data_IF_465258963473
#
_entry.id   IF_465258963473
#
_cell.length_a   1.000
_cell.length_b   1.000
_cell.length_c   1.000
_cell.angle_alpha   90.00
_cell.angle_beta   90.00
_cell.angle_gamma   90.00
#
_symmetry.space_group_name_H-M   'P 1'
#
loop_
_entity.id
_entity.type
_entity.pdbx_description
1 polymer ?
#
# COMPACT_ATOMS: atom_id res chain seq x y z
N UNK A 1 -11.23 -7.27 -7.54
CA UNK A 1 -10.05 -7.13 -6.23
C UNK A 1 -11.09 -6.69 -4.90
N UNK A 2 -10.31 -7.50 -4.06
CA UNK A 2 -10.84 -7.89 -2.81
C UNK A 2 -12.04 -7.79 -2.37
N UNK A 3 -13.02 -8.65 -2.39
CA UNK A 3 -13.92 -9.39 -1.48
C UNK A 3 -13.72 -9.83 -0.38
N UNK A 4 -13.53 -9.02 0.49
CA UNK A 4 -13.61 -9.63 1.82
C UNK A 4 -14.89 -10.30 2.08
N UNK A 5 -15.12 -11.20 1.95
CA UNK A 5 -16.32 -11.90 2.29
C UNK A 5 -16.28 -12.12 3.51
N UNK A 6 -16.78 -11.27 4.68
CA UNK A 6 -17.10 -11.17 5.70
C UNK A 6 -17.92 -12.53 6.05
N UNK A 7 -17.61 -13.17 6.81
CA UNK A 7 -18.00 -14.59 7.15
C UNK A 7 -20.04 -14.38 8.13
N UNK A 8 -20.68 -14.16 7.12
CA UNK A 8 -22.13 -13.72 8.15
C UNK A 8 -22.15 -14.94 9.09
N UNK A 9 -22.06 -14.45 10.60
CA UNK A 9 -22.53 -15.20 11.69
C UNK A 9 -23.78 -15.98 11.67
N UNK A 10 -24.54 -16.96 11.04
CA UNK A 10 -25.33 -17.82 10.98
C UNK A 10 -25.56 -18.23 12.35
N UNK A 11 -26.00 -17.92 13.51
CA UNK A 11 -26.51 -18.63 14.54
C UNK A 11 -27.79 -19.30 14.01
N UNK A 12 -27.37 -20.81 14.00
CA UNK A 12 -28.74 -21.87 13.93
C UNK A 12 -29.03 -22.24 15.02
N UNK A 13 -30.14 -21.88 15.46
CA UNK A 13 -30.59 -22.65 16.98
C UNK A 13 -31.25 -23.59 16.76
N UNK A 14 -30.43 -24.39 17.01
CA UNK A 14 -31.56 -25.94 17.34
C UNK A 14 -30.70 -26.26 19.03
N UNK A 15 -31.84 -25.91 19.50
CA UNK A 15 -31.56 -26.67 21.28
C UNK A 15 -30.98 -28.02 21.43
N UNK A 16 -30.07 -28.74 20.89
CA UNK A 16 -29.54 -29.55 21.65
C UNK A 16 -29.20 -29.68 22.64
N UNK A 17 -29.37 -30.67 23.76
CA UNK A 17 -28.67 -30.67 24.35
C UNK A 17 -26.87 -31.38 24.82
N UNK A 18 -26.53 -30.50 24.74
CA UNK A 18 -25.32 -30.42 24.50
C UNK A 18 -24.41 -31.05 25.59
N UNK A 19 -23.45 -32.04 25.66
CA UNK A 19 -22.90 -32.53 26.81
C UNK A 19 -21.30 -31.16 26.86
N UNK A 20 -21.10 -30.54 28.08
CA UNK A 20 -20.34 -29.83 28.46
C UNK A 20 -18.98 -29.81 27.45
N UNK A 21 -18.52 -31.42 27.66
CA UNK A 21 -17.55 -31.16 26.69
C UNK A 21 -17.56 -31.07 25.48
N UNK A 22 -18.26 -30.96 24.55
CA UNK A 22 -18.56 -30.95 23.61
C UNK A 22 -18.75 -28.91 23.03
N UNK A 23 -19.27 -28.46 24.23
CA UNK A 23 -19.65 -26.64 23.91
C UNK A 23 -18.18 -26.18 24.19
N UNK A 24 -17.44 -27.10 25.37
CA UNK A 24 -16.17 -26.67 25.04
C UNK A 24 -14.74 -27.20 23.71
N UNK A 25 -15.16 -28.12 23.46
CA UNK A 25 -14.63 -28.56 22.15
C UNK A 25 -14.67 -27.83 20.67
N UNK A 26 -16.42 -27.26 20.92
CA UNK A 26 -16.90 -26.18 19.57
C UNK A 26 -16.27 -25.00 19.76
N UNK A 27 -16.36 -24.29 21.41
CA UNK A 27 -15.58 -22.98 21.75
C UNK A 27 -14.15 -22.77 21.17
N UNK A 28 -13.85 -24.05 21.82
CA UNK A 28 -12.01 -23.96 21.34
C UNK A 28 -11.62 -23.73 19.41
N UNK A 29 -12.55 -24.61 18.91
CA UNK A 29 -12.63 -24.53 17.39
C UNK A 29 -12.70 -23.25 16.76
N UNK A 30 -14.16 -22.78 17.00
CA UNK A 30 -14.33 -20.95 17.01
C UNK A 30 -12.99 -20.16 17.49
N UNK A 31 -12.67 -20.26 18.49
CA UNK A 31 -11.22 -19.36 18.47
C UNK A 31 -10.06 -19.80 17.81
N UNK A 32 -10.14 -21.23 17.33
CA UNK A 32 -9.07 -21.57 16.14
C UNK A 32 -9.38 -20.98 14.88
N UNK A 33 -10.24 -21.09 14.59
CA UNK A 33 -10.58 -20.83 13.21
C UNK A 33 -10.73 -18.72 13.47
N UNK A 34 -11.09 -17.80 14.44
CA UNK A 34 -10.48 -16.90 14.62
C UNK A 34 -9.11 -16.24 14.32
N UNK A 35 -8.29 -17.30 15.29
CA UNK A 35 -6.85 -16.80 15.00
C UNK A 35 -6.48 -17.08 13.86
N UNK A 36 -7.41 -17.90 13.15
CA UNK A 36 -6.82 -18.65 11.67
C UNK A 36 -7.07 -17.79 11.05
N UNK A 37 -8.16 -16.86 10.49
CA UNK A 37 -8.69 -15.62 10.05
C UNK A 37 -7.65 -14.07 10.45
N UNK A 38 -7.70 -13.65 11.48
CA UNK A 38 -6.67 -13.14 12.04
C UNK A 38 -4.79 -12.95 11.26
N UNK A 39 -4.75 -13.75 11.19
CA UNK A 39 -3.29 -14.68 10.66
C UNK A 39 -3.26 -14.06 9.31
N UNK A 40 -4.48 -14.79 8.42
CA UNK A 40 -4.29 -14.74 7.00
C UNK A 40 -4.91 -13.02 6.56
N UNK A 41 -5.69 -12.11 7.59
CA UNK A 41 -5.43 -10.84 7.19
C UNK A 41 -4.43 -9.92 7.84
N UNK A 42 -3.44 -10.65 8.75
CA UNK A 42 -2.40 -9.68 8.50
C UNK A 42 -1.36 -10.22 7.16
N UNK A 43 -1.06 -11.37 6.78
CA UNK A 43 -0.90 -11.66 5.45
C UNK A 43 -0.97 -10.86 4.40
N UNK A 44 -1.94 -11.04 4.60
CA UNK A 44 -2.77 -9.72 3.26
C UNK A 44 -2.72 -8.84 3.32
N UNK A 45 -2.61 -8.21 4.62
CA UNK A 45 -2.00 -6.48 4.78
C UNK A 45 -0.63 -6.33 4.60
N UNK A 46 0.81 -7.76 4.94
CA UNK A 46 1.84 -7.37 4.37
C UNK A 46 2.26 -7.78 3.00
N UNK A 47 1.84 -8.67 2.43
CA UNK A 47 1.01 -8.40 0.79
C UNK A 47 1.01 -7.26 -0.16
N UNK A 48 -0.03 -6.72 0.38
CA UNK A 48 -0.63 -5.17 0.20
C UNK A 48 0.35 -4.28 0.31
N UNK A 49 1.38 -4.70 1.07
CA UNK A 49 2.44 -3.44 1.29
C UNK A 49 3.56 -3.50 0.88
N UNK A 50 4.19 -4.81 0.70
CA UNK A 50 4.95 -5.40 -0.21
C UNK A 50 4.77 -4.94 -1.55
N UNK A 51 3.68 -5.20 -2.59
CA UNK A 51 3.16 -4.72 -3.75
C UNK A 51 3.29 -3.87 -4.00
N UNK A 52 2.45 -2.93 -3.01
CA UNK A 52 2.56 -1.69 -3.10
C UNK A 52 4.36 -0.95 -3.41
N UNK A 53 5.28 -1.26 -2.20
CA UNK A 53 6.50 -0.93 -2.18
C UNK A 53 7.55 -1.24 -3.92
N UNK A 54 7.05 -2.59 -4.09
CA UNK A 54 7.53 -2.27 -5.56
C UNK A 54 7.32 -1.93 -6.79
N UNK A 55 5.94 -1.64 -6.66
CA UNK A 55 5.61 -0.74 -7.58
C UNK A 55 6.08 1.12 -7.58
N UNK A 56 6.29 1.02 -6.20
CA UNK A 56 6.79 2.50 -6.09
C UNK A 56 8.14 2.52 -6.52
N UNK A 57 9.24 1.46 -6.32
CA UNK A 57 10.02 1.18 -6.68
C UNK A 57 10.37 1.25 -8.49
N UNK A 58 9.30 0.48 -8.49
CA UNK A 58 8.92 0.21 -10.27
C UNK A 58 9.04 1.39 -11.50
N UNK A 59 8.25 2.33 -10.34
CA UNK A 59 7.86 3.74 -10.69
C UNK A 59 9.07 4.81 -10.78
N UNK A 60 9.89 4.66 -9.67
CA UNK A 60 11.36 5.35 -9.36
C UNK A 60 11.93 4.86 -10.78
N UNK A 61 12.28 3.77 -10.83
CA UNK A 61 13.20 3.37 -11.92
C UNK A 61 12.68 4.19 -13.39
N UNK A 62 11.55 3.66 -13.19
CA UNK A 62 10.99 4.34 -14.72
C UNK A 62 11.13 5.82 -14.88
N UNK A 63 10.94 6.83 -13.58
CA UNK A 63 11.38 7.91 -13.86
C UNK A 63 12.61 8.56 -13.81
N UNK A 64 13.40 7.55 -13.27
CA UNK A 64 15.15 7.83 -13.33
C UNK A 64 15.31 7.55 -15.03
N UNK A 65 14.87 6.35 -15.88
CA UNK A 65 15.58 6.31 -17.15
C UNK A 65 14.51 7.05 -17.70
N UNK A 66 13.53 7.67 -17.53
CA UNK A 66 12.52 8.86 -18.17
C UNK A 66 13.68 9.67 -18.73
N UNK A 67 14.14 10.72 -17.09
CA UNK A 67 14.85 11.72 -17.01
C UNK A 67 16.56 11.42 -17.92
N UNK A 68 16.89 10.61 -18.01
CA UNK A 68 18.28 10.40 -18.65
C UNK A 68 18.37 10.24 -20.23
N UNK A 69 16.47 10.10 -20.47
CA UNK A 69 16.42 10.08 -21.90
C UNK A 69 16.09 11.61 -22.14
N UNK A 70 15.44 12.14 -21.52
CA UNK A 70 15.08 13.64 -21.51
C UNK A 70 16.62 14.64 -21.69
N UNK A 71 17.08 14.04 -20.77
CA UNK A 71 19.07 14.58 -20.87
C UNK A 71 19.56 14.61 -21.92
N UNK A 72 19.30 13.37 -22.55
CA UNK A 72 19.93 13.17 -23.57
C UNK A 72 19.50 13.57 -25.13
N UNK A 73 18.05 13.67 -24.94
CA UNK A 73 17.72 14.42 -25.58
C UNK A 73 17.88 16.36 -26.20
N UNK A 74 17.69 16.55 -24.74
CA UNK A 74 18.64 17.82 -24.71
C UNK A 74 19.73 17.91 -25.05
N UNK A 75 20.51 17.73 -24.65
CA UNK A 75 22.03 17.35 -24.89
C UNK A 75 22.00 17.65 -26.12
N UNK A 76 21.51 16.39 -27.47
CA UNK A 76 21.81 16.66 -29.19
C UNK A 76 20.52 18.16 -29.58
N UNK A 77 19.44 18.34 -29.19
CA UNK A 77 18.99 19.38 -29.60
C UNK A 77 20.11 20.59 -29.38
N UNK A 78 20.80 20.83 -28.53
CA UNK A 78 21.95 22.06 -27.99
C UNK A 78 22.97 21.77 -28.82
N UNK A 79 23.47 20.57 -29.04
CA UNK A 79 24.77 20.07 -29.73
C UNK A 79 24.03 20.61 -31.43
N UNK A 80 22.85 20.42 -32.23
CA UNK A 80 22.49 20.49 -33.00
C UNK A 80 22.42 22.08 -33.27
N UNK A 81 21.82 22.75 -32.52
CA UNK A 81 21.76 24.33 -32.49
C UNK A 81 22.90 24.77 -32.43
N UNK A 82 23.84 24.43 -31.79
CA UNK A 82 25.33 24.87 -32.14
C UNK A 82 25.75 24.62 -33.49
N UNK A 83 25.71 23.52 -34.32
CA UNK A 83 26.72 23.22 -35.12
C UNK A 83 26.23 24.08 -35.57
N UNK A 84 25.32 24.45 -36.16
CA UNK A 84 24.24 25.08 -37.23
C UNK A 84 24.22 26.22 -36.80
N UNK A 85 24.30 27.14 -35.60
CA UNK A 85 25.09 28.77 -35.17
C UNK A 85 26.27 29.03 -35.42
N UNK A 86 27.30 28.12 -35.39
CA UNK A 86 28.61 28.16 -36.07
C UNK A 86 28.99 28.68 -37.46
N UNK A 87 27.95 28.06 -38.62
CA UNK A 87 27.90 28.50 -40.34
C UNK A 87 27.38 29.82 -40.18
N UNK A 88 26.39 30.02 -39.26
CA UNK A 88 25.95 31.32 -40.06
C UNK A 88 27.33 32.52 -39.48
N UNK A 89 27.65 32.42 -38.69
CA UNK A 89 28.90 33.56 -38.04
C UNK A 89 30.11 33.50 -39.13
N UNK A 90 30.56 32.20 -39.63
CA UNK A 90 31.57 32.44 -40.47
C UNK A 90 31.09 32.79 -42.04
N UNK A 91 30.24 33.36 -42.03
CA UNK A 91 29.40 33.58 -43.33
C UNK A 91 29.04 35.38 -43.39
N UNK A 92 29.89 36.08 -42.60
CA UNK A 92 29.65 37.51 -42.37
C UNK A 92 30.04 38.71 -43.87
N UNK A 93 29.36 38.29 -44.82
CA UNK A 93 28.96 39.46 -45.80
C UNK A 93 27.48 40.15 -45.74
N UNK A 94 27.30 41.10 -45.20
CA UNK A 94 25.83 41.86 -44.92
C UNK A 94 25.56 42.04 -43.63
N UNK A 95 26.49 43.16 -43.18
CA UNK A 95 26.16 43.72 -42.31
C UNK A 95 24.72 44.77 -42.78
N UNK A 96 23.51 44.55 -42.92
CA UNK A 96 22.80 45.49 -43.81
C UNK A 96 21.37 45.44 -42.63
N UNK A 97 20.97 46.95 -42.11
CA UNK A 97 19.72 47.32 -41.71
C UNK A 97 19.11 46.48 -40.80
N UNK A 98 18.97 47.19 -40.06
CA UNK A 98 17.86 47.62 -38.89
C UNK A 98 16.12 47.05 -39.08
N UNK A 99 15.43 47.35 -40.44
CA UNK A 99 14.56 47.88 -40.54
C UNK A 99 13.65 46.61 -41.55
N UNK A 100 14.29 45.28 -42.09
CA UNK A 100 13.66 44.45 -43.25
C UNK A 100 13.94 42.98 -42.07
N UNK A 101 12.64 43.08 -41.26
CA UNK A 101 12.34 42.07 -40.58
C UNK A 101 11.03 41.51 -40.45
N UNK A 102 10.85 41.37 -41.89
CA UNK A 102 9.09 40.24 -41.92
C UNK A 102 9.97 39.53 -42.79
N UNK A 103 10.45 38.35 -42.25
CA UNK A 103 10.87 37.20 -43.47
C UNK A 103 11.87 37.09 -44.52
N UNK A 104 12.78 37.51 -43.89
CA UNK A 104 14.35 36.79 -44.31
C UNK A 104 14.46 35.44 -44.26
N UNK A 105 14.85 34.46 -45.04
CA UNK A 105 14.99 33.13 -45.09
C UNK A 105 16.08 33.14 -43.50
N UNK A 106 17.27 34.47 -43.92
CA UNK A 106 18.20 34.17 -42.52
C UNK A 106 17.52 34.52 -41.01
N UNK A 107 16.21 34.63 -40.56
CA UNK A 107 15.71 35.14 -39.89
C UNK A 107 14.51 34.16 -39.54
N UNK A 108 14.18 33.56 -40.24
CA UNK A 108 13.67 32.06 -40.32
C UNK A 108 14.27 31.35 -39.69
N UNK A 109 15.64 31.26 -40.08
CA UNK A 109 16.87 30.20 -39.49
C UNK A 109 17.22 30.55 -38.28
N UNK A 110 17.32 31.74 -38.38
CA UNK A 110 17.36 32.21 -36.62
C UNK A 110 16.64 31.78 -35.23
N UNK A 111 15.09 31.90 -36.05
CA UNK A 111 14.18 31.33 -34.91
C UNK A 111 14.10 30.14 -34.85
N UNK A 112 14.18 29.55 -36.03
CA UNK A 112 14.61 27.88 -35.71
C UNK A 112 15.55 27.19 -34.57
N UNK A 113 16.45 27.95 -35.03
CA UNK A 113 17.63 27.46 -33.63
C UNK A 113 17.17 28.30 -32.36
N UNK A 114 16.89 29.37 -32.43
CA UNK A 114 16.26 29.56 -30.88
C UNK A 114 14.81 28.82 -30.42
N UNK A 115 14.09 28.24 -31.77
CA UNK A 115 13.36 27.52 -31.25
C UNK A 115 13.82 25.87 -30.35
N UNK A 116 14.84 25.51 -31.07
CA UNK A 116 15.41 24.47 -30.77
C UNK A 116 16.32 24.48 -29.43
N UNK A 117 17.23 25.39 -29.53
CA UNK A 117 17.88 25.79 -27.69
C UNK A 117 16.34 25.81 -26.43
N UNK A 118 15.45 26.34 -27.07
CA UNK A 118 14.06 26.58 -26.16
C UNK A 118 13.78 24.98 -25.41
N UNK A 119 13.55 24.37 -26.58
CA UNK A 119 12.96 22.94 -26.23
C UNK A 119 13.97 22.41 -25.50
N UNK A 120 15.67 22.36 -25.98
CA UNK A 120 16.75 21.65 -25.14
C UNK A 120 16.94 21.99 -23.80
N UNK A 121 16.28 23.59 -23.46
CA UNK A 121 15.94 23.88 -21.93
C UNK A 121 14.88 23.54 -21.53
N UNK A 122 13.87 22.87 -22.40
CA UNK A 122 12.24 22.80 -21.48
C UNK A 122 12.65 20.74 -20.80
N UNK A 123 13.53 20.27 -22.13
CA UNK A 123 14.38 18.83 -21.57
C UNK A 123 15.19 18.52 -20.45
N UNK A 124 15.47 19.43 -20.46
CA UNK A 124 16.62 19.64 -19.24
C UNK A 124 16.16 19.95 -17.87
N UNK A 125 14.81 20.57 -17.96
CA UNK A 125 13.84 21.40 -17.19
C UNK A 125 12.91 20.15 -16.98
N UNK A 126 12.95 19.04 -17.94
CA UNK A 126 11.77 18.10 -17.50
C UNK A 126 12.56 16.75 -16.85
N UNK A 127 13.93 16.90 -17.06
CA UNK A 127 15.33 15.97 -16.18
C UNK A 127 15.09 16.23 -14.86
N UNK A 128 15.05 17.67 -14.87
CA UNK A 128 15.30 18.08 -13.17
C UNK A 128 14.26 17.98 -12.33
N UNK A 129 12.83 17.73 -13.19
CA UNK A 129 11.68 18.14 -12.18
C UNK A 129 11.57 16.24 -12.09
N UNK A 130 11.60 15.29 -13.08
CA UNK A 130 12.10 13.97 -12.63
C UNK A 130 13.18 13.39 -11.47
N UNK A 131 13.85 13.57 -11.75
CA UNK A 131 15.28 13.22 -10.62
C UNK A 131 14.88 14.06 -9.31
N UNK A 132 14.35 15.48 -9.46
CA UNK A 132 14.52 16.76 -7.70
C UNK A 132 13.39 16.34 -7.44
N UNK A 133 11.94 16.26 -8.18
CA UNK A 133 10.36 16.48 -7.62
C UNK A 133 10.19 14.87 -7.38
N UNK A 134 9.82 13.94 -8.71
CA UNK A 134 8.64 13.23 -8.87
C UNK A 134 9.83 11.90 -7.81
N UNK A 135 10.88 11.73 -8.20
CA UNK A 135 11.53 10.77 -7.51
C UNK A 135 11.62 10.83 -6.06
N UNK A 136 12.09 11.76 -5.71
CA UNK A 136 12.10 12.47 -4.14
C UNK A 136 10.57 11.86 -3.18
N UNK A 137 9.19 12.81 -4.22
CA UNK A 137 8.44 12.25 -3.60
C UNK A 137 7.87 10.94 -3.57
N UNK A 138 7.75 9.96 -4.73
CA UNK A 138 7.99 8.87 -4.72
C UNK A 138 8.87 8.00 -3.70
N UNK A 139 10.21 8.54 -2.81
CA UNK A 139 11.22 8.20 -1.98
C UNK A 139 10.27 8.55 -0.68
N UNK A 140 9.51 9.26 -0.78
CA UNK A 140 8.77 9.98 0.91
C UNK A 140 7.59 9.18 0.91
N UNK A 141 7.17 8.69 -0.30
CA UNK A 141 5.72 7.98 -0.03
C UNK A 141 6.04 6.67 -0.04
N UNK A 142 7.17 5.87 -0.30
CA UNK A 142 7.60 4.90 0.20
C UNK A 142 7.79 4.96 1.25
N UNK A 143 8.59 5.78 2.30
CA UNK A 143 8.96 5.80 3.84
C UNK A 143 7.77 5.46 4.33
N UNK A 144 6.53 6.60 3.92
CA UNK A 144 5.45 6.58 4.79
C UNK A 144 4.54 5.18 5.03
N UNK A 145 4.22 4.79 3.27
CA UNK A 145 4.12 3.25 3.25
C UNK A 145 4.61 2.16 4.28
N UNK A 146 5.86 2.21 4.42
CA UNK A 146 6.57 1.79 5.41
C UNK A 146 6.39 1.42 6.83
N UNK A 147 6.01 3.10 7.12
CA UNK A 147 5.93 3.81 8.69
C UNK A 147 4.05 3.18 9.17
N UNK A 148 3.32 3.65 7.93
CA UNK A 148 2.12 3.59 8.21
C UNK A 148 2.07 1.67 8.37
N UNK A 149 2.74 0.85 7.49
CA UNK A 149 2.53 -0.59 7.72
C UNK A 149 2.97 -1.08 9.07
N UNK A 150 4.23 -0.71 9.71
CA UNK A 150 4.29 -0.75 10.76
C UNK A 150 3.50 -0.77 12.24
N UNK A 151 2.82 0.75 11.69
CA UNK A 151 1.94 1.14 13.10
C UNK A 151 0.54 0.46 12.54
N UNK A 152 0.19 0.12 11.63
CA UNK A 152 -1.05 -0.84 11.36
C UNK A 152 -0.56 -2.70 12.09
N UNK A 153 0.81 -2.99 11.89
CA UNK A 153 1.10 -4.31 12.40
C UNK A 153 1.60 -4.03 13.81
N UNK A 154 1.80 -3.21 14.39
CA UNK A 154 1.72 -2.70 16.16
C UNK A 154 0.26 -2.42 16.48
N UNK A 155 -0.78 -2.37 16.32
CA UNK A 155 -1.95 -2.12 16.22
C UNK A 155 -2.53 -3.62 16.44
N UNK A 156 -2.52 -3.75 14.85
CA UNK A 156 -3.17 -5.87 14.81
C UNK A 156 -2.50 -6.36 15.87
N UNK A 157 -1.46 -6.14 16.11
CA UNK A 157 -1.32 -7.25 17.26
C UNK A 157 -1.47 -6.66 19.08
N UNK A 158 -1.94 -5.83 19.39
CA UNK A 158 -1.93 -5.56 20.34
C UNK A 158 -3.65 -5.99 20.42
N UNK A 159 -4.87 -6.02 19.21
CA UNK A 159 -6.08 -6.06 19.29
C UNK A 159 -5.87 -7.62 19.51
N UNK A 160 -5.20 -8.57 18.95
CA UNK A 160 -4.74 -10.27 18.75
C UNK A 160 -4.82 -10.56 20.32
N UNK A 161 -3.90 -9.68 20.96
CA UNK A 161 -3.50 -9.82 22.47
C UNK A 161 -4.52 -9.83 23.59
N UNK A 162 -5.36 -8.70 23.33
CA UNK A 162 -6.64 -8.02 23.61
C UNK A 162 -7.54 -9.33 23.41
N UNK A 163 -7.73 -9.80 22.80
CA UNK A 163 -8.86 -10.89 22.29
C UNK A 163 -8.70 -12.29 22.38
N UNK A 164 -7.21 -13.01 22.82
CA UNK A 164 -6.70 -13.82 22.69
C UNK A 164 -7.04 -13.75 24.95
N UNK A 165 -6.76 -12.20 25.14
CA UNK A 165 -7.32 -12.52 26.97
C UNK A 165 -8.50 -12.36 27.12
N UNK A 166 -9.34 -12.02 26.23
CA UNK A 166 -11.15 -11.88 26.57
C UNK A 166 -11.31 -13.57 25.78
N UNK A 167 -10.99 -13.93 25.24
CA UNK A 167 -11.42 -15.38 24.62
C UNK A 167 -10.85 -16.50 25.83
N UNK A 168 -9.74 -16.00 26.67
CA UNK A 168 -9.01 -17.04 27.77
C UNK A 168 -9.90 -16.73 29.12
N UNK A 169 -9.94 -15.86 29.24
CA UNK A 169 -11.21 -15.30 30.18
C UNK A 169 -12.38 -16.03 30.16
N UNK A 170 -13.09 -15.99 29.13
CA UNK A 170 -14.49 -16.61 28.89
C UNK A 170 -14.37 -18.62 29.12
N UNK A 171 -13.76 -19.30 28.53
CA UNK A 171 -13.01 -20.17 28.95
C UNK A 171 -12.95 -20.66 29.76
N UNK A 172 -12.34 -20.08 31.01
CA UNK A 172 -12.18 -19.96 32.08
C UNK A 172 -13.73 -19.83 33.05
N UNK A 173 -14.21 -18.94 32.34
CA UNK A 173 -15.72 -19.07 33.36
C UNK A 173 -16.49 -20.09 32.66
N UNK A 174 -16.56 -20.41 31.68
CA UNK A 174 -17.25 -21.87 30.82
C UNK A 174 -16.87 -22.81 31.98
N UNK A 175 -15.61 -23.01 31.86
CA UNK A 175 -15.13 -24.32 32.68
C UNK A 175 -16.00 -24.45 34.14
N UNK A 176 -15.90 -23.63 34.62
CA UNK A 176 -16.20 -22.71 36.23
C UNK A 176 -17.79 -22.92 36.02
N UNK A 177 -18.63 -22.83 35.27
CA UNK A 177 -20.08 -22.75 34.94
C UNK A 177 -20.17 -24.22 35.28
N UNK A 178 -19.65 -25.04 34.24
CA UNK A 178 -19.99 -26.54 33.72
C UNK A 178 -19.94 -27.25 34.63
N UNK A 179 -18.73 -26.98 35.99
CA UNK A 179 -18.42 -27.77 36.92
C UNK A 179 -19.43 -27.33 38.00
N UNK A 180 -19.38 -26.11 38.46
CA UNK A 180 -20.59 -25.55 39.33
C UNK A 180 -22.27 -26.51 38.97
N UNK A 181 -22.76 -26.21 37.79
CA UNK A 181 -23.56 -26.92 37.32
C UNK A 181 -23.51 -28.57 37.57
N UNK A 182 -22.51 -29.30 37.03
CA UNK A 182 -22.79 -30.59 37.47
C UNK A 182 -22.35 -31.08 38.79
N UNK A 183 -22.35 -29.97 39.70
CA UNK A 183 -22.53 -29.99 41.37
C UNK A 183 -23.73 -29.88 41.23
N UNK A 184 -24.81 -29.17 40.89
CA UNK A 184 -25.87 -28.57 41.23
C UNK A 184 -26.86 -30.15 41.09
N UNK A 185 -26.38 -30.10 39.49
CA UNK A 185 -27.70 -31.59 39.24
C UNK A 185 -27.49 -32.81 40.33
N UNK A 186 -26.20 -32.87 40.65
CA UNK A 186 -25.63 -34.29 41.56
C UNK A 186 -26.12 -33.64 42.87
N UNK A 187 -26.31 -32.63 43.81
CA UNK A 187 -27.11 -32.35 44.66
C UNK A 187 -28.57 -32.40 44.67
N UNK A 188 -29.45 -32.04 43.17
CA UNK A 188 -30.66 -31.86 43.34
C UNK A 188 -30.34 -33.50 43.11
N UNK A 189 -29.98 -34.59 42.26
CA UNK A 189 -30.67 -35.79 42.48
C UNK A 189 -30.40 -36.44 43.61
N UNK A 190 -29.34 -36.15 44.42
CA UNK A 190 -29.36 -36.67 45.98
C UNK A 190 -30.95 -36.41 46.90
N UNK A 191 -30.89 -35.08 46.97
CA UNK A 191 -31.91 -34.39 47.23
C UNK A 191 -33.51 -34.99 46.78
N UNK A 192 -33.85 -35.52 45.74
CA UNK A 192 -34.73 -36.19 45.18
C UNK A 192 -34.98 -37.82 45.48
N UNK A 193 -33.61 -38.58 45.75
CA UNK A 193 -33.45 -39.55 46.25
C UNK A 193 -34.22 -39.72 47.82
N UNK A 194 -33.04 -38.68 48.46
CA UNK A 194 -33.59 -38.59 50.12
C UNK A 194 -35.25 -38.60 50.46
N UNK A 195 -36.07 -37.77 49.67
CA UNK A 195 -37.10 -37.01 49.66
C UNK A 195 -38.02 -38.76 49.41
N UNK A 196 -37.45 -39.47 48.92
CA UNK A 196 -38.64 -40.30 48.40
C UNK A 196 -38.61 -41.60 49.51
N UNK A 197 -36.99 -41.85 50.86
CA UNK A 197 -36.59 -42.44 51.65
C UNK A 197 -37.36 -41.87 52.86
N UNK A 198 -38.44 -40.67 52.81
CA UNK A 198 -39.29 -40.49 53.45
C UNK A 198 -40.64 -40.82 53.67
#
# INVERSE_FOLDING_TARGET
ACQCLWPLWKMSSQTKFKKDKEIIAEYEAQIKEIRTQLVEQFKCLEQQSESRLQLLQDLQEFFRRKAEIELEYSRSLEKLAERFSSKIRSSREHQFKKDQYLLSPVNCWYLVLHQTRRESRDHATLNDIFMNNVIVRLSQISEDVIRLFKKSKEIGLQMHEELLKVTNELYTVMKTYHMYHAESISAESKLKEAEKQE
#
